data_IF_280908587058
#
_entry.id   IF_280908587058
#
_cell.length_a   1.000
_cell.length_b   1.000
_cell.length_c   1.000
_cell.angle_alpha   90.00
_cell.angle_beta   90.00
_cell.angle_gamma   90.00
#
_symmetry.space_group_name_H-M   'P 1'
#
loop_
_entity.id
_entity.type
_entity.pdbx_description
1 polymer ?
#
# COMPACT_ATOMS: atom_id res chain seq x y z
N UNK A 1 -3.71 9.04 14.92
CA UNK A 1 -2.89 8.21 13.67
C UNK A 1 -2.17 6.72 13.37
N UNK A 2 -2.91 6.13 12.69
CA UNK A 2 -2.52 5.02 12.05
C UNK A 2 -2.09 4.08 11.48
N UNK A 3 -1.00 3.44 11.36
CA UNK A 3 -0.12 2.83 10.11
C UNK A 3 -0.48 1.54 10.09
N UNK A 4 -0.65 1.03 9.13
CA UNK A 4 -0.80 -0.20 8.49
C UNK A 4 0.73 -0.37 7.33
N UNK A 5 1.09 -1.87 7.74
CA UNK A 5 2.05 -3.09 6.78
C UNK A 5 0.84 -2.99 5.76
N UNK A 6 1.68 -2.54 4.53
CA UNK A 6 1.17 -3.36 3.12
C UNK A 6 1.97 -4.28 2.59
N UNK A 7 1.62 -5.54 2.07
CA UNK A 7 2.13 -6.56 2.14
C UNK A 7 1.38 -7.50 0.77
N UNK A 8 2.51 -8.16 -0.05
CA UNK A 8 1.93 -9.13 -1.19
C UNK A 8 0.78 -9.98 -1.01
N UNK A 9 -0.63 -10.38 -1.45
CA UNK A 9 -1.09 -11.40 -1.00
C UNK A 9 -0.27 -12.73 -1.29
N UNK A 10 0.50 -12.94 -2.08
CA UNK A 10 0.70 -14.29 -2.33
C UNK A 10 2.30 -14.50 -1.08
N UNK A 11 2.16 -15.73 -0.73
CA UNK A 11 3.07 -16.67 0.30
C UNK A 11 4.26 -16.51 -0.24
N UNK A 12 5.64 -15.90 0.25
CA UNK A 12 6.83 -15.63 -0.11
C UNK A 12 7.09 -17.58 -0.62
N UNK A 13 7.90 -17.61 -1.58
CA UNK A 13 8.38 -19.27 -1.88
C UNK A 13 10.19 -18.90 -1.66
N UNK A 14 10.88 -19.36 -1.12
CA UNK A 14 12.25 -19.36 -1.44
C UNK A 14 12.84 -19.09 -2.88
N UNK A 15 12.43 -19.72 -3.89
CA UNK A 15 12.55 -19.24 -5.06
C UNK A 15 11.60 -17.85 -5.21
N UNK A 16 10.94 -17.52 -4.98
CA UNK A 16 10.57 -16.09 -5.14
C UNK A 16 9.73 -15.08 -3.69
N UNK A 17 10.82 -14.14 -3.89
CA UNK A 17 10.60 -13.62 -2.33
C UNK A 17 8.57 -12.75 -2.91
N UNK A 18 7.91 -12.77 -2.54
CA UNK A 18 6.56 -12.68 -2.90
C UNK A 18 6.91 -10.61 -2.35
N UNK A 19 6.16 -10.01 -3.71
CA UNK A 19 6.56 -8.64 -3.89
C UNK A 19 5.22 -8.11 -4.58
N UNK A 20 5.19 -6.53 -4.17
CA UNK A 20 4.33 -5.95 -4.56
C UNK A 20 4.18 -5.59 -6.29
N UNK A 21 5.12 -5.66 -6.62
CA UNK A 21 5.60 -5.06 -7.84
C UNK A 21 6.95 -4.28 -8.19
N UNK A 22 7.05 -4.59 -9.46
CA UNK A 22 8.14 -3.20 -9.90
C UNK A 22 7.95 -1.51 -9.08
N UNK A 23 8.40 -1.04 -8.84
CA UNK A 23 8.42 0.14 -8.40
C UNK A 23 7.10 0.96 -9.40
N UNK A 24 7.84 1.44 -10.50
CA UNK A 24 6.95 1.62 -11.35
C UNK A 24 5.64 1.35 -11.79
N UNK A 25 5.51 -0.17 -11.73
CA UNK A 25 4.06 -0.72 -11.44
C UNK A 25 3.14 0.09 -10.18
N UNK A 26 3.88 -0.31 -9.09
CA UNK A 26 3.01 0.25 -7.78
C UNK A 26 2.92 1.66 -7.78
N UNK A 27 3.50 2.69 -8.08
CA UNK A 27 3.18 3.81 -8.65
C UNK A 27 2.05 3.81 -9.36
N UNK A 28 2.23 3.23 -11.05
CA UNK A 28 1.21 3.46 -11.45
C UNK A 28 -0.28 2.71 -11.43
N UNK A 29 -0.22 2.15 -10.38
CA UNK A 29 -1.37 1.30 -9.94
C UNK A 29 -2.40 2.39 -9.12
N UNK A 30 -0.97 2.85 -7.94
CA UNK A 30 -1.76 3.88 -7.08
C UNK A 30 -2.26 5.29 -7.50
N UNK A 31 -1.26 5.63 -8.38
CA UNK A 31 -2.06 6.71 -9.35
C UNK A 31 -2.90 6.75 -9.98
N UNK A 32 -3.98 5.68 -10.83
CA UNK A 32 -4.85 5.59 -10.98
C UNK A 32 -5.96 5.44 -10.01
N UNK A 33 -5.30 5.38 -8.65
CA UNK A 33 -6.19 5.34 -7.38
C UNK A 33 -5.98 6.77 -6.66
N UNK A 34 -5.73 8.22 -7.53
CA UNK A 34 -5.30 9.08 -7.00
C UNK A 34 -4.29 9.14 -6.04
N UNK A 35 -3.57 8.34 -5.97
CA UNK A 35 -2.39 8.30 -5.11
C UNK A 35 -0.81 8.57 -5.99
N UNK A 36 0.12 9.58 -5.40
CA UNK A 36 0.99 9.64 -6.05
C UNK A 36 1.99 10.84 -5.44
N UNK A 37 3.45 10.75 -5.52
CA UNK A 37 4.52 11.02 -5.15
C UNK A 37 4.27 13.01 -5.68
N UNK A 38 4.51 13.52 -5.24
CA UNK A 38 4.70 15.07 -5.58
C UNK A 38 5.89 15.04 -5.94
N UNK A 39 7.12 14.45 -6.33
CA UNK A 39 8.35 14.48 -7.31
C UNK A 39 8.60 13.01 -7.89
N UNK A 40 9.42 13.26 -9.07
CA UNK A 40 9.57 12.08 -9.72
C UNK A 40 10.49 11.28 -8.99
N UNK A 41 9.88 10.02 -8.95
CA UNK A 41 10.78 9.14 -8.15
C UNK A 41 10.71 9.15 -6.52
N UNK A 42 10.10 9.85 -6.06
CA UNK A 42 9.74 9.84 -4.94
C UNK A 42 8.83 8.94 -3.29
N UNK A 43 9.83 8.83 -2.53
CA UNK A 43 9.24 7.47 -2.05
C UNK A 43 8.10 7.85 -0.57
N UNK A 44 7.62 9.11 -1.17
CA UNK A 44 6.16 8.95 -0.47
C UNK A 44 5.31 9.75 -1.68
N UNK A 45 4.27 8.74 -1.23
CA UNK A 45 2.86 9.00 -2.30
C UNK A 45 1.54 9.39 -1.47
N UNK A 46 1.02 10.53 -1.80
CA UNK A 46 0.15 10.63 -1.26
C UNK A 46 -1.55 10.67 -1.74
N UNK A 47 -2.26 10.53 -0.84
CA UNK A 47 -3.51 10.33 -1.07
C UNK A 47 -4.65 10.92 -0.23
N UNK A 48 -6.04 10.84 -1.03
CA UNK A 48 -7.20 11.30 0.06
C UNK A 48 -6.88 10.63 1.17
N UNK A 49 -6.78 11.50 2.77
CA UNK A 49 -6.82 10.78 3.71
C UNK A 49 -5.21 9.42 3.85
N UNK A 50 -4.47 9.71 3.29
CA UNK A 50 -3.68 8.03 3.39
C UNK A 50 -2.45 9.20 2.81
N UNK A 51 -1.13 8.48 2.94
CA UNK A 51 0.31 8.27 2.66
C UNK A 51 1.37 7.27 2.57
N UNK A 52 1.24 6.55 1.44
CA UNK A 52 2.34 5.82 1.47
C UNK A 52 3.60 5.62 1.63
N UNK A 53 4.53 5.29 2.57
CA UNK A 53 6.27 4.94 2.26
C UNK A 53 6.64 4.19 1.68
N UNK A 54 7.46 4.46 0.90
CA UNK A 54 8.12 3.17 0.06
C UNK A 54 9.85 3.36 0.22
N UNK A 55 10.62 1.95 0.47
CA UNK A 55 11.72 1.85 1.17
C UNK A 55 12.51 2.71 0.02
N UNK A 56 13.72 3.42 0.38
CA UNK A 56 14.57 4.16 -1.11
C UNK A 56 14.99 3.15 -1.87
N UNK A 57 14.57 3.79 -2.96
CA UNK A 57 15.61 3.18 -4.00
C UNK A 57 15.08 0.96 -3.79
N UNK A 58 14.36 0.86 -3.34
CA UNK A 58 13.69 -0.28 -3.33
C UNK A 58 12.97 -0.87 -4.60
N UNK A 59 13.76 -1.86 -5.46
CA UNK A 59 12.90 -2.58 -6.55
C UNK A 59 13.19 -3.80 -6.60
N UNK A 60 12.16 -5.06 -6.42
CA UNK A 60 10.77 -4.64 -6.49
C UNK A 60 10.53 -4.62 -4.74
N UNK A 61 9.41 -3.88 -4.93
CA UNK A 61 8.67 -3.50 -4.16
C UNK A 61 8.17 -4.48 -3.03
N UNK A 62 8.68 -5.00 -2.07
CA UNK A 62 8.58 -5.94 -1.18
C UNK A 62 7.38 -5.92 -0.03
N UNK A 63 7.63 -4.27 0.61
CA UNK A 63 6.48 -4.32 1.35
C UNK A 63 6.45 -2.28 1.42
N UNK A 64 5.47 -1.67 1.94
CA UNK A 64 5.26 -0.38 2.49
C UNK A 64 4.40 0.04 3.87
N UNK A 65 4.72 1.21 4.02
CA UNK A 65 4.17 1.36 5.05
C UNK A 65 2.84 2.16 4.33
N UNK A 66 1.69 2.78 5.14
CA UNK A 66 0.89 3.42 4.90
C UNK A 66 0.07 3.88 5.93
N UNK A 67 0.20 5.34 6.04
CA UNK A 67 -0.17 5.80 7.34
C UNK A 67 -1.79 6.45 6.94
N UNK A 68 -2.47 6.56 7.78
CA UNK A 68 -4.04 7.19 7.45
C UNK A 68 -3.66 8.56 8.49
N UNK A 69 -4.17 9.82 7.49
CA UNK A 69 -4.09 11.08 8.15
C UNK A 69 -5.36 11.60 8.40
N UNK A 70 -6.30 11.15 7.53
CA UNK A 70 -7.75 11.65 7.96
C UNK A 70 -8.55 10.04 8.28
N UNK A 71 -9.25 9.95 8.65
CA UNK A 71 -10.20 8.47 9.52
C UNK A 71 -11.22 7.96 8.17
N UNK A 72 -11.75 9.60 8.32
CA UNK A 72 -13.09 9.22 7.47
C UNK A 72 -12.98 8.95 5.94
N UNK A 73 -12.21 9.56 5.61
CA UNK A 73 -11.54 9.44 3.99
C UNK A 73 -10.63 8.38 3.63
N UNK A 74 -9.81 8.45 4.74
CA UNK A 74 -8.58 7.88 4.33
C UNK A 74 -9.01 6.18 4.28
N UNK A 75 -10.33 5.54 4.99
CA UNK A 75 -10.97 4.15 5.06
C UNK A 75 -11.69 4.04 3.40
N UNK A 76 -12.51 4.81 2.62
CA UNK A 76 -12.95 4.66 1.63
C UNK A 76 -11.79 4.48 0.91
N UNK A 77 -10.45 5.32 0.94
CA UNK A 77 -9.60 4.80 -0.24
C UNK A 77 -8.88 3.88 0.28
N UNK A 78 -8.86 3.24 1.53
CA UNK A 78 -7.73 2.16 1.43
C UNK A 78 -9.29 0.41 1.02
N UNK A 79 -10.14 0.73 1.42
CA UNK A 79 -10.85 -0.04 0.53
C UNK A 79 -11.35 -0.54 -0.54
N UNK A 80 -10.91 0.95 -1.64
CA UNK A 80 -10.83 0.82 -3.21
C UNK A 80 -9.57 0.13 -3.24
N UNK A 81 -8.67 0.52 -3.10
CA UNK A 81 -7.43 -0.12 -2.97
C UNK A 81 -6.88 -1.63 -2.60
N UNK A 82 -7.30 -1.83 -1.75
CA UNK A 82 -7.49 -3.37 -0.89
C UNK A 82 -8.50 -4.46 -1.85
N UNK A 83 -9.80 -3.58 -2.27
CA UNK A 83 -10.04 -4.39 -3.48
C UNK A 83 -9.65 -4.67 -4.89
N UNK A 84 -9.24 -3.11 -5.12
CA UNK A 84 -8.81 -3.45 -6.37
C UNK A 84 -7.26 -4.00 -7.09
N UNK A 85 -6.17 -3.83 -5.97
CA UNK A 85 -4.52 -4.36 -6.05
C UNK A 85 -4.65 -5.93 -5.38
N UNK A 86 -5.67 -5.82 -4.45
CA UNK A 86 -5.42 -7.44 -3.63
C UNK A 86 -4.15 -7.48 -2.96
N UNK A 87 -3.85 -6.63 -2.16
CA UNK A 87 -2.33 -6.21 -1.66
C UNK A 87 -3.46 -6.12 0.30
N UNK A 88 -2.46 -7.12 1.20
CA UNK A 88 -2.59 -7.32 2.39
C UNK A 88 -2.43 -6.25 2.92
N UNK A 89 -3.16 -5.55 4.08
CA UNK A 89 -3.01 -4.72 5.08
C UNK A 89 -3.06 -5.10 6.44
N UNK A 90 -1.85 -5.24 7.31
CA UNK A 90 -2.11 -5.17 8.33
C UNK A 90 -1.73 -3.88 9.58
N UNK A 91 -2.57 -3.85 10.51
CA UNK A 91 -2.81 -2.85 11.12
C UNK A 91 -1.28 -3.13 11.96
N UNK A 92 -0.24 -1.75 12.47
CA UNK A 92 1.02 -2.43 12.98
C UNK A 92 0.71 -2.66 14.51
N UNK A 93 -0.26 -1.90 15.41
CA UNK A 93 -0.88 -2.14 16.46
C UNK A 93 -0.73 -3.38 17.10
N UNK A 94 -2.00 -4.03 16.20
CA UNK A 94 -2.71 -5.48 16.79
C UNK A 94 -1.84 -6.55 15.85
N UNK A 95 -1.42 -6.31 14.87
CA UNK A 95 -1.11 -7.36 13.96
C UNK A 95 -2.46 -8.11 13.10
N UNK A 96 -3.39 -7.60 13.30
CA UNK A 96 -4.94 -7.89 12.84
C UNK A 96 -4.61 -7.23 10.97
N UNK A 97 -4.89 -8.26 10.14
CA UNK A 97 -5.40 -8.20 8.79
C UNK A 97 -6.36 -7.24 8.37
N UNK A 98 -6.49 -6.31 7.74
CA UNK A 98 -8.11 -5.80 7.08
C UNK A 98 -8.84 -6.49 6.47
N UNK A 99 -9.75 -7.17 6.65
CA UNK A 99 -11.12 -7.59 6.24
C UNK A 99 -11.91 -6.35 5.28
N UNK A 100 -11.56 -7.01 4.15
CA UNK A 100 -12.29 -6.36 2.98
C UNK A 100 -13.40 -7.15 1.76
N UNK A 101 -14.85 -6.90 2.53
CA UNK A 101 -15.79 -7.10 1.95
C UNK A 101 -15.35 -7.86 0.72
N UNK A 102 -16.04 -8.78 -0.25
CA UNK A 102 -16.25 -8.86 -1.41
C UNK A 102 -17.09 -8.27 -2.03
N UNK A 103 -17.03 -7.59 -3.32
CA UNK A 103 -18.65 -7.12 -4.10
C UNK A 103 -19.43 -8.46 -4.60
#
# INVERSE_FOLDING_TARGET
>A
MRVLVVLPSVTPSDRNPSSLGSRASVEKCLRVLNTQSDSVGGDILYGPGIQFQLAPNQDPVVQMLLEVSDEDIGWLVIERIGRTLKWKFVDINTGNELAFPSN
#
